data_IF_462033035849
#
_entry.id   IF_462033035849
#
_cell.length_a   1.000
_cell.length_b   1.000
_cell.length_c   1.000
_cell.angle_alpha   90.00
_cell.angle_beta   90.00
_cell.angle_gamma   90.00
#
_symmetry.space_group_name_H-M   'P 1'
#
loop_
_entity.id
_entity.type
_entity.pdbx_description
1 polymer ?
#
# COMPACT_ATOMS: atom_id res chain seq x y z
N UNK A 1 -12.31 11.75 7.31
CA UNK A 1 -11.83 11.45 8.90
C UNK A 1 -12.31 12.62 9.46
N UNK A 2 -12.01 13.86 9.82
CA UNK A 2 -12.56 14.55 10.48
C UNK A 2 -14.06 14.84 10.83
N UNK A 3 -14.87 15.00 9.49
CA UNK A 3 -16.20 15.38 8.45
C UNK A 3 -16.60 14.00 9.15
N UNK A 4 -16.19 12.98 9.75
CA UNK A 4 -16.74 12.18 10.37
C UNK A 4 -16.61 11.49 11.99
N UNK A 5 -16.44 12.72 11.93
CA UNK A 5 -16.16 13.07 13.73
C UNK A 5 -14.66 12.44 14.56
N UNK A 6 -13.55 12.46 13.42
CA UNK A 6 -12.34 11.28 13.67
C UNK A 6 -11.48 12.28 13.97
N UNK A 7 -10.29 12.28 14.57
CA UNK A 7 -9.21 12.63 14.13
C UNK A 7 -7.88 11.72 13.80
N UNK A 8 -7.04 13.08 13.10
CA UNK A 8 -5.58 12.25 12.57
C UNK A 8 -4.59 12.69 13.38
N UNK A 9 -3.74 11.41 14.31
CA UNK A 9 -2.60 11.41 15.06
C UNK A 9 -1.54 11.47 14.60
N UNK A 10 -0.65 12.31 14.72
CA UNK A 10 0.45 12.84 14.47
C UNK A 10 1.47 12.46 15.74
N UNK A 11 1.00 11.84 16.58
CA UNK A 11 2.18 11.14 17.46
C UNK A 11 2.98 9.56 17.63
N UNK A 12 2.57 9.43 15.89
CA UNK A 12 2.82 8.04 15.38
C UNK A 12 3.49 8.14 13.97
N UNK A 13 4.38 7.72 13.45
CA UNK A 13 5.37 7.84 12.21
C UNK A 13 4.55 6.46 11.62
N UNK A 14 4.15 6.07 10.60
CA UNK A 14 3.18 7.37 10.14
C UNK A 14 1.78 7.42 11.16
N UNK A 15 0.80 8.75 10.62
CA UNK A 15 0.05 9.60 11.31
C UNK A 15 -1.05 8.44 11.50
N UNK A 16 -1.90 8.40 12.40
CA UNK A 16 -3.24 7.53 12.78
C UNK A 16 -4.50 8.06 12.80
N UNK A 17 -5.71 7.11 12.20
CA UNK A 17 -6.88 7.53 12.75
C UNK A 17 -7.19 7.22 13.92
N UNK A 18 -7.40 8.43 14.45
CA UNK A 18 -8.25 8.25 15.99
C UNK A 18 -6.87 7.60 16.73
N UNK A 19 -5.61 8.17 16.14
CA UNK A 19 -4.32 7.37 17.14
C UNK A 19 -4.74 6.06 16.99
N UNK A 20 -5.29 4.98 16.44
CA UNK A 20 -5.28 3.79 15.82
C UNK A 20 -4.90 2.78 14.92
N UNK A 21 -5.23 3.77 13.80
CA UNK A 21 -5.60 3.02 12.55
C UNK A 21 -4.13 3.66 11.58
N UNK A 22 -3.36 3.36 10.87
CA UNK A 22 -2.23 4.02 9.77
C UNK A 22 -3.05 4.05 8.72
N UNK A 23 -4.42 4.07 8.41
CA UNK A 23 -5.05 3.61 6.66
C UNK A 23 -6.29 4.00 6.40
N UNK A 24 -6.45 4.93 6.18
CA UNK A 24 -7.62 5.95 5.91
C UNK A 24 -8.92 5.01 4.86
N UNK A 25 -8.40 4.30 4.48
CA UNK A 25 -9.39 3.13 3.76
C UNK A 25 -8.43 1.20 3.97
N UNK A 26 -9.71 0.71 4.28
CA UNK A 26 -9.93 -0.76 4.31
C UNK A 26 -10.74 -1.60 4.48
N UNK A 27 -10.99 -2.93 4.09
CA UNK A 27 -11.94 -3.52 4.21
C UNK A 27 -11.93 -3.81 5.74
N UNK A 28 -12.82 -4.46 6.08
CA UNK A 28 -12.78 -4.31 8.16
C UNK A 28 -13.53 -3.26 8.59
N UNK A 29 -12.38 -3.67 9.52
CA UNK A 29 -12.19 -2.24 10.19
C UNK A 29 -13.57 -1.49 11.06
N UNK A 30 -14.28 -2.28 11.12
CA UNK A 30 -15.24 -1.99 11.69
C UNK A 30 -16.06 -0.93 12.64
N UNK A 31 -15.28 -1.29 13.06
CA UNK A 31 -15.20 -0.24 14.90
C UNK A 31 -15.04 1.61 14.08
N UNK A 32 -14.40 1.70 12.96
CA UNK A 32 -14.41 2.84 12.06
C UNK A 32 -15.75 3.59 11.33
N UNK A 33 -16.64 2.47 11.32
CA UNK A 33 -17.76 2.51 10.48
C UNK A 33 -19.46 2.29 10.63
N UNK A 34 -19.40 2.65 11.79
CA UNK A 34 -20.78 3.03 12.38
C UNK A 34 -21.72 3.99 12.56
N UNK A 35 -21.26 5.12 11.99
CA UNK A 35 -21.86 5.93 11.46
C UNK A 35 -23.45 5.74 10.51
N UNK A 36 -24.38 5.57 10.89
CA UNK A 36 -25.29 5.54 10.36
C UNK A 36 -26.09 6.45 9.49
N UNK A 37 -25.63 7.78 9.64
CA UNK A 37 -26.05 8.72 9.13
C UNK A 37 -24.70 8.96 7.59
N UNK A 38 -23.76 8.47 7.46
CA UNK A 38 -22.68 8.62 6.92
C UNK A 38 -22.84 7.41 5.56
N UNK A 39 -23.10 7.50 4.34
CA UNK A 39 -22.76 6.39 3.20
C UNK A 39 -21.59 5.30 3.65
N UNK A 40 -20.83 4.69 3.17
CA UNK A 40 -19.72 3.38 3.28
C UNK A 40 -18.57 4.75 2.70
N UNK A 41 -18.36 5.67 1.61
CA UNK A 41 -17.13 6.58 1.36
C UNK A 41 -17.19 7.47 2.18
N UNK A 42 -18.28 7.81 3.41
CA UNK A 42 -17.93 8.91 4.36
C UNK A 42 -17.99 8.40 5.85
N UNK A 43 -17.47 7.52 5.46
CA UNK A 43 -17.17 6.86 7.10
C UNK A 43 -15.15 7.48 7.65
N UNK A 44 -15.32 6.99 8.95
CA UNK A 44 -14.02 7.35 9.38
C UNK A 44 -12.82 6.62 8.30
N UNK A 45 -13.08 5.45 8.42
CA UNK A 45 -11.82 4.59 7.36
C UNK A 45 -12.95 4.07 6.21
N UNK A 46 -12.58 4.51 5.16
CA UNK A 46 -13.70 4.44 4.24
C UNK A 46 -13.34 2.70 3.30
N UNK A 47 -14.40 1.80 2.86
CA UNK A 47 -14.58 0.34 2.55
C UNK A 47 -14.45 0.65 0.88
N UNK A 48 -14.49 2.05 0.65
CA UNK A 48 -14.63 2.02 -0.99
C UNK A 48 -13.46 2.09 -1.64
N UNK A 49 -13.46 1.07 -2.83
CA UNK A 49 -11.85 1.29 -3.70
C UNK A 49 -11.99 2.22 -4.46
N UNK A 50 -10.42 3.22 -4.93
CA UNK A 50 -10.41 4.10 -5.85
C UNK A 50 -9.93 2.80 -7.25
N UNK A 51 -10.57 3.61 -8.12
CA UNK A 51 -10.76 2.58 -9.53
C UNK A 51 -10.37 2.78 -10.28
N UNK A 52 -9.23 2.41 -11.33
CA UNK A 52 -8.76 3.13 -12.56
C UNK A 52 -8.10 2.10 -13.70
N UNK A 53 -8.42 2.68 -14.82
CA UNK A 53 -8.84 1.93 -15.87
C UNK A 53 -7.15 2.02 -17.01
N UNK A 54 -6.84 0.92 -17.31
CA UNK A 54 -5.35 1.41 -18.10
C UNK A 54 -5.14 0.38 -19.53
N UNK A 55 -5.02 0.52 -20.40
CA UNK A 55 -4.61 -0.36 -21.68
C UNK A 55 -3.03 -0.78 -21.72
N UNK A 56 -2.73 -2.07 -21.30
CA UNK A 56 -1.70 -2.60 -21.25
C UNK A 56 -1.20 -3.38 -22.88
N UNK A 57 -0.09 -3.48 -22.54
CA UNK A 57 0.44 -3.99 -23.97
C UNK A 57 1.50 -5.51 -23.69
N UNK A 58 1.27 -6.19 -24.64
CA UNK A 58 2.47 -7.85 -24.40
C UNK A 58 3.62 -7.02 -23.89
N UNK A 59 4.23 -7.39 -23.08
CA UNK A 59 5.88 -6.82 -23.06
C UNK A 59 5.52 -5.92 -21.94
N UNK A 60 5.03 -5.05 -21.45
CA UNK A 60 4.04 -4.68 -19.94
C UNK A 60 4.45 -5.04 -19.04
N UNK A 61 4.58 -4.34 -18.05
CA UNK A 61 5.06 -4.84 -16.22
C UNK A 61 3.79 -4.36 -15.78
N UNK A 62 2.74 -5.23 -14.68
CA UNK A 62 2.62 -4.18 -13.50
C UNK A 62 2.91 -4.74 -12.01
N UNK A 63 3.79 -4.06 -11.04
CA UNK A 63 4.37 -4.38 -10.27
C UNK A 63 3.22 -4.22 -8.81
N UNK A 64 3.05 -5.40 -7.92
CA UNK A 64 1.76 -5.34 -7.25
C UNK A 64 2.70 -6.02 -5.85
N UNK A 65 2.72 -4.84 -4.90
CA UNK A 65 3.17 -5.10 -3.62
C UNK A 65 2.84 -4.58 -2.16
N UNK A 66 2.74 -4.63 -0.52
CA UNK A 66 2.81 -3.65 0.03
C UNK A 66 3.48 -2.77 0.55
N UNK A 67 3.22 -2.21 1.54
CA UNK A 67 3.99 -0.99 2.06
C UNK A 67 5.67 -1.45 2.50
N UNK A 68 5.84 -2.58 3.06
CA UNK A 68 7.22 -2.85 3.59
C UNK A 68 8.04 -2.62 2.06
N UNK A 69 7.59 -2.90 0.75
CA UNK A 69 8.31 -3.27 -0.30
C UNK A 69 8.62 -1.35 -0.55
N UNK A 70 7.46 -0.22 -0.37
CA UNK A 70 7.24 0.63 -0.88
C UNK A 70 8.25 1.98 0.11
N UNK A 71 7.89 1.26 0.96
CA UNK A 71 8.92 2.22 2.56
C UNK A 71 10.47 1.89 2.10
N UNK A 72 10.51 1.30 1.83
CA UNK A 72 11.84 0.76 1.21
C UNK A 72 12.70 1.00 -0.04
N UNK A 73 12.30 0.84 -0.89
CA UNK A 73 12.67 1.20 -2.24
C UNK A 73 11.49 2.26 -3.45
N UNK A 74 12.05 3.22 -3.97
CA UNK A 74 11.33 3.60 -4.83
C UNK A 74 10.89 2.57 -6.76
N UNK A 75 10.31 3.29 -6.59
CA UNK A 75 8.96 2.20 -7.92
C UNK A 75 10.16 2.03 -8.98
N UNK A 76 10.95 2.92 -9.54
CA UNK A 76 12.34 2.82 -10.68
C UNK A 76 12.98 1.70 -10.44
N UNK A 77 13.08 1.67 -8.60
CA UNK A 77 14.23 0.87 -8.42
C UNK A 77 13.58 -0.86 -8.43
N UNK A 78 12.90 -1.06 -8.17
CA UNK A 78 12.27 -2.23 -7.98
C UNK A 78 12.21 -2.79 -9.77
N UNK A 79 11.20 -1.89 -10.50
CA UNK A 79 11.66 -1.75 -11.80
C UNK A 79 12.38 -2.57 -12.60
N UNK A 80 13.44 -1.71 -11.76
CA UNK A 80 14.65 -1.98 -12.46
C UNK A 80 15.33 -3.32 -12.07
N UNK A 81 15.30 -3.53 -10.97
CA UNK A 81 15.61 -5.19 -10.30
C UNK A 81 14.39 -6.29 -11.27
N UNK A 82 13.41 -6.07 -11.38
CA UNK A 82 12.39 -7.11 -11.70
C UNK A 82 12.31 -7.32 -13.57
N UNK A 83 12.22 -5.79 -13.96
CA UNK A 83 11.82 -5.78 -15.54
C UNK A 83 13.60 -6.02 -16.11
N UNK A 84 14.50 -5.41 -15.74
CA UNK A 84 15.49 -5.60 -16.62
C UNK A 84 15.85 -7.30 -16.89
N UNK A 85 16.05 -7.61 -18.30
CA UNK A 85 16.33 -8.75 -19.04
C UNK A 85 17.85 -9.28 -18.24
N UNK A 86 18.67 -8.62 -17.78
CA UNK A 86 20.07 -8.79 -17.67
C UNK A 86 20.02 -9.51 -16.45
N UNK A 87 20.77 -10.99 -17.26
CA UNK A 87 21.71 -11.91 -16.18
C UNK A 87 20.36 -13.00 -15.42
N UNK A 88 19.84 -12.85 -14.64
CA UNK A 88 18.43 -14.01 -14.15
C UNK A 88 17.36 -13.65 -14.68
N UNK A 89 16.92 -15.26 -15.24
CA UNK A 89 15.82 -15.42 -16.43
C UNK A 89 14.53 -15.52 -15.28
N UNK A 90 14.83 -15.80 -14.34
CA UNK A 90 13.61 -16.30 -13.35
C UNK A 90 12.91 -15.55 -12.27
N UNK A 91 11.74 -15.12 -12.99
CA UNK A 91 10.64 -14.17 -12.24
C UNK A 91 10.96 -13.94 -10.91
N UNK A 92 10.69 -15.10 -9.97
CA UNK A 92 10.75 -15.67 -8.81
C UNK A 92 11.79 -15.20 -8.06
N UNK A 93 13.05 -15.78 -8.76
CA UNK A 93 14.15 -15.30 -8.25
C UNK A 93 14.58 -13.64 -7.86
N UNK A 94 14.12 -13.08 -9.20
CA UNK A 94 14.24 -11.58 -9.07
C UNK A 94 13.48 -10.64 -7.99
N UNK A 95 12.07 -11.46 -7.72
CA UNK A 95 11.10 -10.84 -6.78
C UNK A 95 11.87 -11.23 -5.51
N UNK A 96 12.13 -12.70 -5.18
CA UNK A 96 13.09 -12.75 -4.09
C UNK A 96 14.15 -11.78 -3.56
N UNK A 97 14.78 -11.84 -4.32
CA UNK A 97 16.04 -11.09 -4.21
C UNK A 97 15.14 -9.29 -4.06
N UNK A 98 14.76 -9.04 -4.63
CA UNK A 98 13.74 -7.42 -4.11
C UNK A 98 13.62 -7.45 -2.62
N UNK A 99 12.48 -8.85 -2.32
CA UNK A 99 12.41 -9.10 -1.01
C UNK A 99 13.36 -9.12 0.19
N UNK A 100 14.65 -9.93 -0.53
CA UNK A 100 15.61 -9.70 0.41
C UNK A 100 16.41 -8.79 0.65
N UNK A 101 16.96 -8.04 -0.49
CA UNK A 101 17.22 -6.62 -0.60
C UNK A 101 16.02 -5.55 0.92
N UNK A 102 14.48 -5.93 0.32
CA UNK A 102 14.33 -5.27 1.51
C UNK A 102 14.33 -5.41 3.39
N UNK A 103 14.84 -6.65 3.20
CA UNK A 103 15.12 -7.17 4.37
C UNK A 103 16.64 -6.53 4.90
N UNK A 104 17.44 -7.13 4.21
CA UNK A 104 18.62 -6.28 4.18
C UNK A 104 18.63 -5.00 4.70
N UNK A 105 17.77 -4.02 4.56
CA UNK A 105 17.83 -2.89 4.73
C UNK A 105 16.52 -2.56 6.37
N UNK A 106 16.36 -3.40 6.55
CA UNK A 106 15.33 -3.98 7.88
C UNK A 106 14.18 -2.97 8.12
N UNK A 107 13.78 -3.61 6.54
CA UNK A 107 12.26 -3.73 6.51
C UNK A 107 11.40 -4.27 7.79
N UNK A 108 10.41 -4.27 8.54
CA UNK A 108 10.00 -4.36 9.88
C UNK A 108 8.76 -5.52 9.52
N UNK A 109 7.81 -5.00 8.17
CA UNK A 109 6.71 -5.56 8.40
C UNK A 109 7.11 -6.94 7.42
#
# INVERSE_FOLDING_TARGET
>A
IEAAGGTVSDEFDPPRVDGQLACSRALGAFKFKQDAALPEAGQKVSGVPEVYEWSARRGDWLLLACDGVWDTFSSERVAKEVCEVNGEPDLGNKLAKVLQLCIDKEADD
#
